data_IF_085150060889
#
_entry.id   IF_085150060889
#
_cell.length_a   1.000
_cell.length_b   1.000
_cell.length_c   1.000
_cell.angle_alpha   90.00
_cell.angle_beta   90.00
_cell.angle_gamma   90.00
#
_symmetry.space_group_name_H-M   'P 1'
#
loop_
_entity.id
_entity.type
_entity.pdbx_description
1 polymer ?
#
# COMPACT_ATOMS: atom_id res chain seq x y z
N UNK A 1 -18.65 3.29 1.40
CA UNK A 1 -19.42 2.54 0.20
C UNK A 1 -20.42 3.95 -0.75
N UNK A 2 -19.80 3.79 -2.22
CA UNK A 2 -21.13 4.79 -2.87
C UNK A 2 -22.16 4.33 -3.32
N UNK A 3 -22.99 4.90 -3.05
CA UNK A 3 -24.99 4.13 -3.18
C UNK A 3 -25.60 5.32 -4.43
N UNK A 4 -26.76 4.61 -4.89
CA UNK A 4 -27.25 5.65 -5.65
C UNK A 4 -28.12 6.99 -5.19
N UNK A 5 -27.80 6.80 -3.75
CA UNK A 5 -28.52 8.27 -3.22
C UNK A 5 -27.56 8.65 -2.41
N UNK A 6 -25.75 8.56 -3.14
CA UNK A 6 -24.80 9.52 -3.06
C UNK A 6 -24.85 10.60 -3.40
N UNK A 7 -24.47 11.72 -2.59
CA UNK A 7 -24.72 12.84 -2.90
C UNK A 7 -23.66 13.53 -3.88
N UNK A 8 -23.68 14.06 -5.47
CA UNK A 8 -22.62 14.16 -6.22
C UNK A 8 -21.27 14.81 -5.63
N UNK A 9 -21.74 15.72 -4.69
CA UNK A 9 -19.88 16.15 -4.19
C UNK A 9 -19.22 15.07 -3.39
N UNK A 10 -20.22 14.20 -2.90
CA UNK A 10 -19.52 13.00 -2.08
C UNK A 10 -18.54 12.27 -2.93
N UNK A 11 -19.89 12.15 -4.27
CA UNK A 11 -19.16 11.05 -4.98
C UNK A 11 -17.55 11.43 -5.98
N UNK A 12 -17.66 12.67 -6.15
CA UNK A 12 -16.82 13.29 -6.59
C UNK A 12 -15.86 12.76 -5.63
N UNK A 13 -15.60 13.54 -4.13
CA UNK A 13 -14.34 13.16 -3.27
C UNK A 13 -14.34 11.79 -3.03
N UNK A 14 -15.08 11.06 -3.66
CA UNK A 14 -14.68 9.13 -3.40
C UNK A 14 -14.11 9.06 -4.56
N UNK A 15 -14.58 9.78 -6.17
CA UNK A 15 -13.96 9.62 -7.33
C UNK A 15 -12.26 10.09 -7.02
N UNK A 16 -12.05 11.40 -6.34
CA UNK A 16 -10.62 12.01 -6.48
C UNK A 16 -9.58 11.13 -5.22
N UNK A 17 -10.65 10.49 -4.55
CA UNK A 17 -9.56 9.39 -3.88
C UNK A 17 -9.34 7.78 -4.35
N UNK A 18 -10.49 7.45 -5.14
CA UNK A 18 -9.65 6.62 -6.22
C UNK A 18 -8.96 6.69 -7.15
N UNK A 19 -8.59 7.73 -7.67
CA UNK A 19 -7.77 8.19 -8.83
C UNK A 19 -6.23 8.60 -8.06
N UNK A 20 -6.41 8.81 -6.91
CA UNK A 20 -5.45 9.54 -6.24
C UNK A 20 -4.61 8.25 -5.90
N UNK A 21 -5.02 6.93 -5.74
CA UNK A 21 -4.89 5.53 -5.10
C UNK A 21 -4.12 5.02 -6.39
N UNK A 22 -5.37 5.13 -7.89
CA UNK A 22 -4.28 4.71 -9.01
C UNK A 22 -3.31 5.48 -9.27
N UNK A 23 -3.24 6.72 -8.97
CA UNK A 23 -2.00 7.62 -9.60
C UNK A 23 -0.64 6.80 -9.00
N UNK A 24 -0.66 6.48 -7.75
CA UNK A 24 0.18 6.49 -6.35
C UNK A 24 0.39 4.58 -7.27
N UNK A 25 -0.09 3.80 -7.33
CA UNK A 25 0.18 2.37 -7.70
C UNK A 25 0.51 2.20 -8.90
N UNK A 26 -0.08 2.52 -10.06
CA UNK A 26 -0.10 2.71 -11.87
C UNK A 26 0.82 3.78 -12.31
N UNK A 27 2.08 3.53 -12.69
CA UNK A 27 2.28 4.37 -13.59
C UNK A 27 1.79 4.84 -15.08
N UNK A 28 0.69 4.34 -15.77
CA UNK A 28 0.17 4.43 -16.67
C UNK A 28 -0.63 5.98 -16.55
N UNK A 29 -0.97 5.46 -15.39
CA UNK A 29 -2.29 6.94 -15.09
C UNK A 29 -1.57 7.80 -14.30
N UNK A 30 -2.14 9.37 -15.03
CA UNK A 30 -1.27 10.55 -14.93
C UNK A 30 -2.10 11.82 -15.01
N UNK A 31 -1.53 13.06 -14.33
CA UNK A 31 -2.04 14.24 -14.38
C UNK A 31 -1.96 14.48 -15.92
N UNK A 32 -2.88 15.58 -16.23
CA UNK A 32 -3.73 16.22 -15.72
C UNK A 32 -5.07 15.12 -15.63
N UNK A 33 -6.43 15.65 -14.82
CA UNK A 33 -7.01 14.58 -14.52
C UNK A 33 -8.43 15.93 -14.96
N UNK A 34 -9.89 15.28 -15.83
CA UNK A 34 -10.67 15.72 -16.40
C UNK A 34 -11.70 14.78 -15.36
N UNK A 35 -12.27 16.05 -14.74
CA UNK A 35 -13.80 16.18 -13.77
C UNK A 35 -14.83 16.68 -14.15
N UNK A 36 -15.80 16.04 -14.61
CA UNK A 36 -17.24 16.55 -14.84
C UNK A 36 -18.42 15.91 -13.57
N UNK A 37 -19.31 17.46 -13.60
CA UNK A 37 -19.96 16.46 -12.41
C UNK A 37 -21.40 17.09 -13.41
N UNK A 38 -22.75 16.41 -13.81
CA UNK A 38 -23.38 16.33 -14.19
C UNK A 38 -25.28 15.97 -13.68
N UNK A 39 -25.63 16.99 -13.55
CA UNK A 39 -26.90 16.88 -12.64
C UNK A 39 -27.98 16.93 -13.06
N UNK A 40 -28.63 15.53 -12.60
CA UNK A 40 -29.73 14.94 -13.06
C UNK A 40 -31.08 16.53 -13.42
N UNK A 41 -31.44 16.02 -14.83
CA UNK A 41 -32.27 17.01 -15.78
C UNK A 41 -32.10 18.05 -15.92
N UNK A 42 -30.45 18.83 -15.83
CA UNK A 42 -30.19 20.14 -16.18
C UNK A 42 -29.88 20.22 -17.62
N UNK A 43 -29.51 19.40 -18.36
CA UNK A 43 -29.00 19.20 -19.85
C UNK A 43 -28.61 20.20 -20.12
N UNK A 44 -27.23 20.42 -19.36
CA UNK A 44 -26.16 21.00 -18.54
C UNK A 44 -25.06 21.32 -18.28
N UNK A 45 -23.65 20.73 -18.63
CA UNK A 45 -22.44 21.04 -18.11
C UNK A 45 -22.42 21.97 -16.92
N UNK A 46 -22.73 22.07 -15.55
CA UNK A 46 -22.62 22.95 -14.50
C UNK A 46 -21.67 22.64 -13.66
N UNK A 47 -20.67 21.57 -13.35
CA UNK A 47 -19.34 21.65 -13.49
C UNK A 47 -18.58 20.99 -13.82
N UNK A 48 -16.92 21.63 -14.28
CA UNK A 48 -16.21 21.00 -15.11
C UNK A 48 -14.83 21.43 -14.73
N UNK A 49 -13.95 20.51 -14.56
CA UNK A 49 -12.78 21.14 -14.09
C UNK A 49 -11.56 20.25 -14.38
N UNK A 50 -10.51 20.60 -14.75
CA UNK A 50 -9.05 19.94 -15.33
C UNK A 50 -8.51 20.31 -13.91
N UNK A 51 -8.04 18.95 -13.04
CA UNK A 51 -7.05 19.03 -12.00
C UNK A 51 -5.83 18.47 -12.46
N UNK A 52 -4.33 19.45 -12.29
CA UNK A 52 -3.11 19.11 -12.67
C UNK A 52 -2.44 18.81 -11.25
N UNK A 53 -1.41 18.68 -11.23
CA UNK A 53 -0.60 18.64 -10.18
C UNK A 53 -0.88 19.93 -9.41
N UNK A 54 -0.95 21.01 -9.59
CA UNK A 54 -1.07 22.50 -8.46
C UNK A 54 -2.22 23.24 -8.16
N UNK A 55 -3.07 21.76 -8.50
CA UNK A 55 -4.84 21.99 -8.32
C UNK A 55 -4.91 21.75 -6.86
N UNK A 56 -5.26 23.03 -5.62
CA UNK A 56 -5.07 23.28 -4.33
C UNK A 56 -6.13 22.19 -3.44
N UNK A 57 -7.38 21.72 -4.00
CA UNK A 57 -8.24 21.38 -3.64
C UNK A 57 -7.63 19.97 -3.41
N UNK A 58 -7.13 19.70 -4.87
CA UNK A 58 -6.61 18.12 -4.97
C UNK A 58 -5.13 17.76 -3.72
N UNK A 59 -4.51 18.13 -3.55
CA UNK A 59 -3.44 18.49 -3.11
C UNK A 59 -3.54 18.63 -1.61
N UNK A 60 -5.04 19.42 -1.26
CA UNK A 60 -5.32 19.20 0.02
C UNK A 60 -6.30 18.10 0.39
N UNK A 61 -6.70 17.35 -0.66
CA UNK A 61 -7.92 15.73 -0.01
C UNK A 61 -6.74 15.20 0.03
N UNK A 62 -6.06 14.69 -1.06
CA UNK A 62 -4.78 13.49 -1.01
C UNK A 62 -3.92 13.70 0.22
N UNK A 63 -3.51 14.92 0.96
CA UNK A 63 -2.43 14.93 2.07
C UNK A 63 -3.52 14.63 2.93
N UNK A 64 -4.59 15.32 3.21
CA UNK A 64 -5.98 14.83 4.30
C UNK A 64 -5.71 13.13 4.53
N UNK A 65 -6.24 12.27 3.26
CA UNK A 65 -6.69 11.19 3.50
C UNK A 65 -5.97 10.68 3.95
N UNK A 66 -3.90 10.71 3.21
CA UNK A 66 -2.83 9.60 3.68
C UNK A 66 -2.65 9.97 5.09
N UNK A 67 -3.23 11.56 5.74
CA UNK A 67 -2.32 11.11 6.99
C UNK A 67 -3.49 10.92 7.91
N UNK A 68 -5.21 10.75 7.76
CA UNK A 68 -6.17 10.13 8.44
C UNK A 68 -5.79 8.67 8.00
N UNK A 69 -5.32 8.10 7.33
CA UNK A 69 -5.40 6.57 6.98
C UNK A 69 -4.36 6.13 7.46
N UNK A 70 -3.06 6.78 7.49
CA UNK A 70 -1.95 6.27 8.65
C UNK A 70 -2.36 6.30 9.82
N UNK A 71 -2.82 7.08 10.22
CA UNK A 71 -3.04 7.46 11.92
C UNK A 71 -4.54 6.22 11.99
N UNK A 72 -5.18 6.36 11.51
CA UNK A 72 -5.83 5.04 11.61
C UNK A 72 -5.08 3.52 11.49
N UNK A 73 -4.70 3.06 10.53
CA UNK A 73 -3.41 2.72 10.40
C UNK A 73 -2.79 1.93 11.67
N UNK A 74 -1.98 3.19 12.13
CA UNK A 74 -1.39 3.27 13.63
C UNK A 74 -2.19 2.86 14.65
N UNK A 75 -3.35 3.11 14.60
CA UNK A 75 -4.57 2.92 15.31
C UNK A 75 -4.61 0.78 15.52
N UNK A 76 -4.15 0.59 14.71
CA UNK A 76 -4.31 -0.65 14.40
C UNK A 76 -3.96 -1.51 15.51
N UNK A 77 -3.89 -2.14 16.56
CA UNK A 77 -3.02 -3.20 17.13
C UNK A 77 -2.55 -3.86 16.37
N UNK A 78 -0.79 -3.94 17.12
CA UNK A 78 -0.53 -4.57 16.07
C UNK A 78 -0.76 -6.44 16.37
N UNK A 79 -0.63 -7.29 15.19
CA UNK A 79 -0.50 -8.73 15.21
C UNK A 79 -0.17 -9.78 16.30
N UNK A 80 -0.43 -10.46 16.82
CA UNK A 80 0.03 -11.48 17.70
C UNK A 80 0.42 -12.72 17.00
N UNK A 81 1.78 -13.12 17.13
CA UNK A 81 2.12 -14.53 16.70
C UNK A 81 2.50 -15.18 17.44
N UNK A 82 1.78 -16.45 17.37
CA UNK A 82 2.13 -17.78 18.20
C UNK A 82 1.24 -17.27 19.54
N UNK A 83 0.16 -17.13 19.63
CA UNK A 83 -0.68 -16.42 20.55
C UNK A 83 -0.89 -18.14 21.39
N UNK A 84 -1.26 -17.99 22.55
CA UNK A 84 -1.89 -19.24 23.14
C UNK A 84 -3.53 -19.29 22.92
N UNK A 85 -3.57 -20.36 22.50
CA UNK A 85 -5.41 -20.46 22.19
C UNK A 85 -6.45 -19.46 23.14
N UNK A 86 -5.87 -19.24 24.16
CA UNK A 86 -6.67 -18.52 25.00
C UNK A 86 -6.99 -17.42 24.78
N UNK A 87 -5.91 -16.70 23.89
CA UNK A 87 -6.15 -15.06 23.47
C UNK A 87 -6.76 -15.11 22.59
N UNK A 88 -7.88 -14.12 22.70
CA UNK A 88 -8.91 -13.49 21.39
C UNK A 88 -8.64 -12.00 21.32
N UNK A 89 -8.55 -11.49 19.94
CA UNK A 89 -8.43 -10.26 19.67
C UNK A 89 -7.47 -10.07 18.33
N UNK A 90 -6.31 -10.36 18.57
CA UNK A 90 -5.39 -9.85 17.45
C UNK A 90 -4.26 -11.29 17.02
N UNK A 91 -4.94 -12.29 17.43
CA UNK A 91 -3.95 -13.51 17.27
C UNK A 91 -3.70 -13.60 15.76
N UNK A 92 -3.15 -13.71 14.69
CA UNK A 92 -2.46 -13.84 13.69
C UNK A 92 -2.26 -15.46 13.53
N UNK A 93 -1.68 -16.19 14.50
CA UNK A 93 -1.14 -17.60 14.13
C UNK A 93 -1.37 -17.97 15.82
N UNK A 94 -1.84 -18.77 15.79
CA UNK A 94 -2.16 -19.78 17.40
C UNK A 94 -1.11 -21.00 17.39
N UNK A 95 -0.28 -20.84 18.52
CA UNK A 95 0.50 -21.78 18.88
C UNK A 95 0.48 -23.22 18.02
N UNK A 96 -0.88 -23.43 17.71
CA UNK A 96 -1.21 -25.28 17.42
C UNK A 96 -1.71 -25.05 16.10
N UNK A 97 -1.58 -24.36 15.53
CA UNK A 97 -1.90 -24.20 13.96
C UNK A 97 -0.06 -24.58 12.97
N UNK A 98 0.15 -25.37 12.81
CA UNK A 98 1.23 -25.61 12.08
C UNK A 98 0.98 -25.24 10.63
N UNK A 99 1.15 -24.21 10.30
CA UNK A 99 1.69 -23.78 8.47
C UNK A 99 2.78 -23.53 8.34
N UNK A 100 3.72 -24.48 8.70
CA UNK A 100 5.20 -24.43 8.17
C UNK A 100 5.51 -24.47 6.91
N UNK A 101 6.31 -23.79 6.18
CA UNK A 101 6.80 -23.33 5.30
C UNK A 101 7.11 -24.76 4.33
N UNK A 102 6.91 -25.22 3.60
CA UNK A 102 7.43 -26.25 2.98
C UNK A 102 8.83 -26.50 2.91
N UNK A 103 9.81 -27.11 3.17
CA UNK A 103 11.05 -27.15 3.09
C UNK A 103 11.30 -28.38 2.33
N UNK A 104 12.04 -28.11 0.95
CA UNK A 104 12.06 -29.06 0.21
C UNK A 104 13.39 -29.91 0.69
N UNK A 105 13.51 -30.94 0.64
CA UNK A 105 14.80 -31.75 1.32
C UNK A 105 15.86 -31.56 -0.09
N UNK A 106 17.25 -30.99 0.38
CA UNK A 106 17.68 -30.92 -0.55
C UNK A 106 18.78 -31.93 -1.11
N UNK A 107 18.82 -32.06 -2.65
CA UNK A 107 18.39 -33.38 -3.18
C UNK A 107 19.77 -34.06 -2.76
N UNK A 108 19.96 -35.60 -2.92
CA UNK A 108 21.23 -35.90 -2.66
C UNK A 108 22.61 -35.72 -2.98
N UNK A 109 22.88 -34.85 -4.21
CA UNK A 109 23.76 -34.75 -4.73
C UNK A 109 24.54 -33.17 -4.39
N UNK A 110 23.82 -32.28 -3.73
CA UNK A 110 24.10 -30.88 -2.90
C UNK A 110 24.33 -31.08 -1.77
N UNK A 111 24.46 -32.36 -0.73
CA UNK A 111 24.35 -32.43 0.39
C UNK A 111 26.13 -31.77 0.97
N UNK A 112 26.79 -32.35 0.19
CA UNK A 112 28.29 -32.16 0.43
C UNK A 112 28.56 -30.49 0.48
N UNK A 113 28.07 -30.44 -0.04
CA UNK A 113 28.08 -28.80 -0.29
C UNK A 113 27.78 -27.82 0.65
N UNK A 114 26.73 -28.42 1.67
CA UNK A 114 26.35 -27.94 2.56
C UNK A 114 27.27 -27.91 3.83
N UNK A 115 28.53 -28.28 3.99
CA UNK A 115 29.42 -28.43 4.83
C UNK A 115 30.22 -27.08 4.91
N UNK A 116 30.55 -27.26 3.60
CA UNK A 116 31.71 -25.65 3.09
C UNK A 116 30.99 -24.66 4.19
N UNK A 117 30.98 -23.71 5.21
CA UNK A 117 31.03 -22.71 5.44
C UNK A 117 30.90 -21.47 4.86
N UNK A 118 29.30 -21.37 5.38
CA UNK A 118 28.93 -20.38 3.92
C UNK A 118 29.71 -18.69 4.24
N UNK A 119 30.11 -18.67 2.70
CA UNK A 119 30.50 -17.60 2.36
C UNK A 119 29.98 -16.14 2.63
N UNK A 120 29.94 -15.43 3.56
CA UNK A 120 29.65 -14.14 4.35
C UNK A 120 28.48 -13.71 3.14
N UNK A 121 27.22 -13.66 3.62
CA UNK A 121 26.17 -13.35 2.51
C UNK A 121 26.37 -11.69 2.28
N UNK A 122 27.28 -11.64 1.25
CA UNK A 122 27.72 -9.66 0.34
C UNK A 122 25.95 -9.48 -0.10
N UNK A 123 25.52 -8.67 1.19
CA UNK A 123 24.42 -8.17 0.59
C UNK A 123 25.17 -6.73 -0.80
N UNK A 124 24.21 -6.82 -1.96
CA UNK A 124 24.85 -5.76 -2.78
C UNK A 124 24.34 -4.29 -2.16
N UNK A 125 24.01 -4.06 -0.80
CA UNK A 125 24.00 -3.33 -0.33
C UNK A 125 25.09 -2.44 0.05
N UNK A 126 26.24 -3.37 0.77
CA UNK A 126 27.07 -2.51 1.08
C UNK A 126 28.51 -2.54 0.28
N UNK A 127 28.56 -1.85 0.05
CA UNK A 127 29.87 -1.13 -0.81
C UNK A 127 29.91 -0.12 0.69
N UNK A 128 31.42 -0.58 1.00
CA UNK A 128 32.03 0.34 1.97
C UNK A 128 32.69 1.31 0.58
N UNK A 129 32.73 2.44 1.13
CA UNK A 129 32.94 4.24 1.20
C UNK A 129 34.53 3.79 1.58
N UNK A 130 35.87 3.58 0.91
CA UNK A 130 36.93 4.14 1.35
C UNK A 130 37.54 5.05 0.45
N UNK A 131 37.12 6.39 1.13
CA UNK A 131 38.33 7.61 0.82
C UNK A 131 38.80 7.77 1.77
N UNK A 132 40.25 7.43 1.12
CA UNK A 132 41.53 8.41 1.25
C UNK A 132 42.80 7.91 0.65
N UNK A 133 43.43 8.79 -0.45
CA UNK A 133 44.74 8.94 -0.17
C UNK A 133 46.07 8.11 -0.25
N UNK A 134 46.77 7.91 -1.37
CA UNK A 134 48.17 8.10 -1.66
C UNK A 134 48.63 8.34 -3.18
#
# INVERSE_FOLDING_TARGET
MVTPATPLDEAAKCALISMDSTLRSNVSVGLPLDLLVYENNKLAVTHFVTIDEKNQYFQMIRNTWGQQLKSVFESIADPVWNASPEVQGNVLSATNMHSKPVRVAVPPELRDIATTTPSPLQSLAQQPNNTRQA
#
